data_IF_782667729951
#
_entry.id   IF_782667729951
#
_cell.length_a   1.000
_cell.length_b   1.000
_cell.length_c   1.000
_cell.angle_alpha   90.00
_cell.angle_beta   90.00
_cell.angle_gamma   90.00
#
_symmetry.space_group_name_H-M   'P 1'
#
loop_
_entity.id
_entity.type
_entity.pdbx_description
1 polymer ?
#
# COMPACT_ATOMS: atom_id res chain seq x y z
N UNK A 1 49.39 1.85 41.05
CA UNK A 1 48.64 1.09 40.15
C UNK A 1 47.38 1.84 39.55
N UNK A 2 47.55 2.19 38.87
CA UNK A 2 45.57 2.87 38.21
C UNK A 2 45.07 1.94 37.57
N UNK A 3 44.17 1.32 37.88
CA UNK A 3 42.93 0.63 37.51
C UNK A 3 42.07 1.26 36.83
N UNK A 4 41.80 1.65 35.54
CA UNK A 4 41.06 2.56 35.06
C UNK A 4 39.92 1.74 35.30
N UNK A 5 38.68 3.05 35.44
CA UNK A 5 37.55 2.36 35.93
C UNK A 5 36.79 2.38 34.26
N UNK A 6 35.61 1.15 33.76
CA UNK A 6 35.53 0.53 32.93
C UNK A 6 34.36 2.36 32.90
N UNK A 7 34.71 2.57 31.35
CA UNK A 7 33.79 3.97 30.57
C UNK A 7 32.63 3.05 30.88
N UNK A 8 31.68 2.80 31.26
CA UNK A 8 30.09 3.03 31.37
C UNK A 8 30.09 3.78 29.84
N UNK A 9 29.91 2.55 28.77
CA UNK A 9 29.16 2.72 27.88
C UNK A 9 27.72 3.61 27.63
N UNK A 10 28.24 5.04 27.40
CA UNK A 10 27.29 6.20 26.91
C UNK A 10 26.10 5.21 26.28
N UNK A 11 25.10 4.63 26.45
CA UNK A 11 24.40 4.46 25.34
C UNK A 11 23.41 5.56 24.82
N UNK A 12 23.73 6.36 23.96
CA UNK A 12 23.32 7.21 23.23
C UNK A 12 21.95 7.05 22.85
N UNK A 13 20.96 7.79 23.22
CA UNK A 13 19.82 7.24 22.93
C UNK A 13 19.66 7.74 21.51
N UNK A 14 19.06 6.38 20.67
CA UNK A 14 19.36 6.53 19.02
C UNK A 14 17.86 6.20 19.08
N UNK A 15 17.08 7.59 18.46
CA UNK A 15 15.85 7.13 18.16
C UNK A 15 15.25 7.07 16.71
N UNK A 16 14.54 6.09 16.34
CA UNK A 16 14.55 5.48 14.95
C UNK A 16 12.94 6.69 14.41
N UNK A 17 13.28 7.67 13.78
CA UNK A 17 11.87 8.58 13.54
C UNK A 17 11.38 8.25 11.70
N UNK A 18 10.08 8.16 12.08
CA UNK A 18 9.45 7.47 10.21
C UNK A 18 8.82 8.28 10.07
N UNK A 19 8.80 8.85 9.02
CA UNK A 19 8.05 10.30 8.08
C UNK A 19 7.21 9.49 6.93
N UNK A 20 5.86 9.71 7.41
CA UNK A 20 5.04 9.09 5.84
C UNK A 20 4.69 10.29 5.41
N UNK A 21 4.65 10.62 3.85
CA UNK A 21 4.64 11.91 3.33
C UNK A 21 3.51 11.37 1.92
N UNK A 22 2.37 11.67 2.26
CA UNK A 22 1.20 11.90 1.02
C UNK A 22 1.45 12.69 0.52
N UNK A 23 0.54 13.26 -0.76
CA UNK A 23 0.12 14.15 -1.43
C UNK A 23 -0.50 15.50 -0.48
N UNK A 24 -1.39 15.12 0.76
CA UNK A 24 -1.44 16.47 1.47
C UNK A 24 -1.49 15.63 3.14
N UNK A 25 -0.89 14.15 3.43
CA UNK A 25 -0.87 14.09 5.02
C UNK A 25 0.51 13.92 4.59
N UNK A 26 0.81 14.21 6.20
CA UNK A 26 2.16 13.59 6.64
C UNK A 26 2.31 13.40 7.86
N UNK A 27 2.44 12.24 8.10
CA UNK A 27 2.58 11.52 10.08
C UNK A 27 3.69 10.83 10.02
N UNK A 28 4.31 11.47 11.32
CA UNK A 28 5.44 11.33 11.96
C UNK A 28 5.19 10.22 13.60
N UNK A 29 5.90 9.33 12.93
CA UNK A 29 6.04 8.00 14.01
C UNK A 29 7.75 7.81 14.99
N UNK A 30 7.59 7.09 15.87
CA UNK A 30 8.69 6.58 16.34
C UNK A 30 9.17 5.30 16.21
N UNK A 31 9.93 4.57 15.60
CA UNK A 31 9.87 3.37 15.46
C UNK A 31 10.52 2.86 16.54
N UNK A 32 9.58 1.58 17.04
CA UNK A 32 10.55 0.53 17.61
C UNK A 32 11.57 -0.41 17.46
N UNK A 33 12.81 -0.52 17.63
CA UNK A 33 13.75 -1.34 17.86
C UNK A 33 13.66 -2.78 17.61
N UNK A 34 13.07 -3.41 16.92
CA UNK A 34 13.30 -5.29 17.42
C UNK A 34 14.29 -5.64 17.26
N UNK A 35 15.75 -5.41 15.94
CA UNK A 35 16.56 -5.79 16.66
C UNK A 35 17.88 -4.40 15.46
N UNK A 36 18.82 -5.09 15.13
CA UNK A 36 20.05 -4.25 14.87
C UNK A 36 19.76 -3.92 13.76
N UNK A 37 18.95 -4.88 12.42
CA UNK A 37 18.33 -4.94 11.09
C UNK A 37 17.23 -4.05 10.64
N UNK A 38 16.19 -4.55 12.02
CA UNK A 38 14.76 -4.41 11.94
C UNK A 38 13.82 -3.17 12.84
N UNK A 39 13.67 -2.14 12.20
CA UNK A 39 12.50 -1.37 13.05
C UNK A 39 10.87 -1.95 12.70
N UNK A 40 9.82 -1.59 13.37
CA UNK A 40 8.64 -1.87 13.71
C UNK A 40 8.56 -0.44 13.76
N UNK A 41 6.67 -0.35 13.25
CA UNK A 41 5.81 1.23 13.14
C UNK A 41 4.82 0.74 12.25
N UNK A 42 3.97 1.56 13.23
CA UNK A 42 2.54 1.13 12.71
C UNK A 42 2.14 2.37 11.98
N UNK A 43 1.96 1.70 10.72
CA UNK A 43 1.52 2.66 9.27
C UNK A 43 0.02 3.12 9.65
N UNK A 44 -0.06 4.83 9.78
CA UNK A 44 -1.12 5.46 9.94
C UNK A 44 -1.97 5.23 9.35
N UNK A 45 -3.27 5.27 9.88
CA UNK A 45 -4.92 5.44 8.57
C UNK A 45 -4.42 6.29 7.58
N UNK A 46 -4.96 5.89 6.33
CA UNK A 46 -5.32 7.13 5.60
C UNK A 46 -6.89 6.83 4.42
N UNK A 47 -7.09 7.70 4.24
CA UNK A 47 -8.11 8.13 3.93
C UNK A 47 -8.47 8.33 2.41
N UNK A 48 -7.35 8.59 1.81
CA UNK A 48 -6.81 8.49 0.04
C UNK A 48 -6.13 7.30 -0.55
N UNK A 49 -6.33 6.44 -1.40
CA UNK A 49 -5.49 5.60 -2.34
C UNK A 49 -4.69 6.61 -2.76
N UNK A 50 -3.60 6.76 -2.59
CA UNK A 50 -2.42 6.95 -3.31
C UNK A 50 -1.01 6.49 -2.94
N UNK A 51 -0.05 6.59 -3.87
CA UNK A 51 1.22 6.29 -3.22
C UNK A 51 2.30 7.29 -2.19
N UNK A 52 2.16 6.87 -1.38
CA UNK A 52 3.16 7.02 0.29
C UNK A 52 4.67 7.32 -0.22
N UNK A 53 5.58 7.61 0.31
CA UNK A 53 6.89 7.97 0.56
C UNK A 53 7.07 7.96 1.86
N UNK A 54 7.55 6.83 2.18
CA UNK A 54 8.47 6.73 3.76
C UNK A 54 9.80 6.89 3.82
N UNK A 55 10.24 7.56 4.60
CA UNK A 55 11.58 8.27 5.01
C UNK A 55 11.50 7.73 6.79
N UNK A 56 13.04 7.35 6.71
CA UNK A 56 13.34 6.70 8.31
C UNK A 56 14.72 7.73 8.38
N UNK A 57 14.98 8.18 9.70
CA UNK A 57 15.43 9.02 10.09
C UNK A 57 16.52 8.14 11.21
N UNK A 58 17.73 8.30 11.50
CA UNK A 58 18.19 8.47 13.03
C UNK A 58 18.55 9.24 13.41
N UNK A 59 18.02 9.69 14.70
CA UNK A 59 18.28 10.77 15.72
C UNK A 59 19.51 9.81 16.92
N UNK A 60 20.51 10.54 16.69
CA UNK A 60 21.81 10.53 17.57
C UNK A 60 22.73 11.83 17.77
N UNK A 61 22.19 11.68 19.11
CA UNK A 61 23.14 13.33 20.01
C UNK A 61 23.00 14.51 19.19
N UNK A 62 21.92 14.65 19.19
CA UNK A 62 20.78 15.73 18.50
C UNK A 62 20.96 16.29 17.01
N UNK A 63 22.03 15.12 16.25
CA UNK A 63 21.57 15.06 14.67
C UNK A 63 20.80 13.87 14.27
N UNK A 64 20.04 14.82 13.27
CA UNK A 64 19.10 14.19 12.60
C UNK A 64 19.69 13.39 10.60
N UNK A 65 19.94 12.09 11.01
CA UNK A 65 20.19 11.59 9.61
C UNK A 65 19.12 10.64 8.62
N UNK A 66 19.38 10.96 7.36
CA UNK A 66 18.32 9.85 6.64
C UNK A 66 18.76 8.91 6.20
N UNK A 67 18.37 7.47 6.93
CA UNK A 67 19.01 6.12 6.61
C UNK A 67 18.30 5.65 5.95
N UNK A 68 17.36 5.70 5.18
CA UNK A 68 16.71 5.27 3.96
C UNK A 68 15.08 5.83 3.72
N UNK A 69 14.63 5.74 2.24
CA UNK A 69 13.09 5.60 1.86
C UNK A 69 12.78 4.40 1.34
N UNK A 70 11.82 4.23 1.15
CA UNK A 70 10.73 3.68 0.38
C UNK A 70 9.60 3.98 -0.09
N UNK A 71 8.71 3.37 -0.52
CA UNK A 71 7.09 3.60 -1.35
C UNK A 71 6.34 2.47 -1.17
N UNK A 72 5.23 3.07 -0.81
CA UNK A 72 3.82 1.70 -0.64
C UNK A 72 2.47 2.77 -1.11
N UNK A 73 2.00 1.72 -1.36
CA UNK A 73 0.40 2.39 -2.24
C UNK A 73 -0.39 2.22 -1.30
N UNK A 74 -1.18 2.71 -0.37
CA UNK A 74 -2.76 2.94 -0.31
C UNK A 74 -3.53 2.47 -1.41
N UNK A 75 -4.89 1.39 -0.69
CA UNK A 75 -5.62 1.14 -1.77
C UNK A 75 -6.58 1.34 -1.08
N UNK A 76 -8.05 1.93 -1.08
CA UNK A 76 -8.99 2.16 -0.59
C UNK A 76 -9.84 0.92 -0.69
N UNK A 77 -10.91 0.39 0.44
CA UNK A 77 -11.28 -0.60 0.45
C UNK A 77 -12.47 -0.56 -0.38
N UNK A 78 -12.81 0.52 -0.99
CA UNK A 78 -14.18 0.87 -1.95
C UNK A 78 -13.27 0.11 -3.54
N UNK A 79 -11.99 0.93 -3.67
CA UNK A 79 -11.42 0.39 -5.02
C UNK A 79 -11.15 -1.38 -5.17
N UNK A 80 -10.63 -1.68 -3.97
CA UNK A 80 -10.46 -3.04 -3.87
C UNK A 80 -11.71 -3.95 -3.45
N UNK A 81 -12.55 -3.18 -3.09
CA UNK A 81 -13.63 -3.94 -3.19
C UNK A 81 -14.77 -3.90 -4.88
N UNK A 82 -14.80 -2.74 -5.75
CA UNK A 82 -15.14 -3.17 -6.89
C UNK A 82 -14.22 -3.92 -7.41
N UNK A 83 -12.87 -3.82 -7.21
CA UNK A 83 -11.96 -4.74 -8.55
C UNK A 83 -12.55 -6.42 -8.16
N UNK A 84 -12.81 -6.62 -7.02
CA UNK A 84 -12.94 -7.76 -6.60
C UNK A 84 -14.35 -8.25 -6.86
N UNK A 85 -15.24 -7.19 -6.99
CA UNK A 85 -16.71 -7.22 -7.48
C UNK A 85 -16.50 -7.70 -9.46
N UNK A 86 -15.82 -7.16 -10.00
CA UNK A 86 -15.79 -7.04 -10.97
C UNK A 86 -14.83 -8.17 -11.42
N UNK A 87 -13.81 -8.71 -10.73
CA UNK A 87 -13.42 -9.85 -10.84
C UNK A 87 -14.28 -11.26 -10.92
N UNK A 88 -15.27 -10.88 -9.67
CA UNK A 88 -16.02 -12.31 -10.05
C UNK A 88 -17.31 -12.12 -11.15
N UNK A 89 -17.58 -10.72 -11.57
CA UNK A 89 -18.54 -10.83 -12.70
C UNK A 89 -18.18 -10.75 -13.87
N UNK A 90 -17.39 -10.81 -13.86
CA UNK A 90 -16.64 -10.94 -15.40
C UNK A 90 -17.44 -11.91 -16.67
N UNK A 91 -18.00 -13.27 -15.87
CA UNK A 91 -19.17 -13.70 -16.98
C UNK A 91 -19.96 -14.07 -17.03
N UNK A 92 -20.34 -12.61 -16.53
CA UNK A 92 -22.00 -12.42 -16.21
C UNK A 92 -22.61 -11.15 -17.16
N UNK A 93 -23.02 -11.66 -18.23
CA UNK A 93 -23.51 -10.42 -18.87
C UNK A 93 -24.37 -9.25 -18.51
N UNK A 94 -24.92 -9.93 -17.71
CA UNK A 94 -26.36 -9.15 -16.70
C UNK A 94 -25.41 -8.22 -16.09
N UNK A 95 -25.00 -8.02 -15.20
CA UNK A 95 -23.82 -7.59 -14.35
C UNK A 95 -22.95 -6.17 -14.96
N UNK A 96 -22.87 -6.76 -16.57
CA UNK A 96 -22.24 -6.29 -17.36
C UNK A 96 -22.88 -5.34 -18.30
N UNK A 97 -24.22 -5.35 -18.52
CA UNK A 97 -25.29 -4.16 -18.99
C UNK A 97 -25.68 -3.28 -17.64
N UNK A 98 -25.71 -4.06 -16.45
CA UNK A 98 -25.76 -2.88 -15.41
C UNK A 98 -24.63 -1.96 -15.17
N UNK A 99 -23.63 -2.30 -15.36
CA UNK A 99 -22.53 -2.17 -14.80
C UNK A 99 -21.94 -0.86 -15.67
N UNK A 100 -22.64 -0.59 -16.82
CA UNK A 100 -22.37 0.67 -17.82
C UNK A 100 -23.41 1.85 -17.21
N UNK A 101 -24.18 1.75 -16.99
CA UNK A 101 -25.36 2.67 -16.55
C UNK A 101 -24.69 2.55 -15.22
N UNK A 102 -24.07 2.06 -13.82
CA UNK A 102 -23.67 2.33 -13.22
C UNK A 102 -22.68 3.53 -13.20
N UNK A 103 -21.75 3.37 -13.73
CA UNK A 103 -20.29 3.75 -14.04
C UNK A 103 -20.74 5.54 -14.56
N UNK A 104 -21.90 5.32 -15.36
CA UNK A 104 -21.95 6.69 -16.35
C UNK A 104 -22.68 7.62 -15.11
N UNK A 105 -23.31 6.80 -13.84
CA UNK A 105 -23.85 7.62 -13.07
C UNK A 105 -23.11 7.67 -11.36
N UNK A 106 -22.15 6.93 -11.55
CA UNK A 106 -21.57 7.42 -10.28
C UNK A 106 -20.09 8.37 -10.09
N UNK A 107 -19.47 8.35 -11.88
CA UNK A 107 -18.07 8.84 -11.60
C UNK A 107 -17.48 10.00 -12.19
N UNK A 108 -18.37 10.29 -13.31
CA UNK A 108 -18.02 11.61 -14.04
C UNK A 108 -17.08 11.53 -14.96
N UNK A 109 -17.14 12.29 -16.11
CA UNK A 109 -16.23 12.00 -16.39
C UNK A 109 -14.61 12.47 -16.54
N UNK A 110 -14.78 13.59 -15.13
CA UNK A 110 -13.24 14.12 -15.04
C UNK A 110 -12.34 13.21 -13.96
N UNK A 111 -12.93 11.90 -13.97
CA UNK A 111 -12.00 11.26 -13.40
C UNK A 111 -11.85 9.69 -13.38
N UNK A 112 -11.86 9.60 -14.70
CA UNK A 112 -12.00 8.51 -15.60
C UNK A 112 -10.44 7.63 -15.09
N UNK A 113 -9.01 8.46 -15.38
CA UNK A 113 -7.98 8.00 -15.27
C UNK A 113 -7.56 8.01 -14.27
N UNK A 114 -8.17 8.35 -13.28
CA UNK A 114 -7.83 8.39 -11.96
C UNK A 114 -8.11 7.05 -11.34
N UNK A 115 -9.32 6.99 -11.46
CA UNK A 115 -10.74 5.58 -11.31
C UNK A 115 -9.47 4.30 -11.80
N UNK A 116 -9.00 4.64 -13.14
CA UNK A 116 -8.51 3.41 -14.04
C UNK A 116 -6.81 2.94 -13.44
N UNK A 117 -6.26 3.96 -12.74
CA UNK A 117 -5.36 3.94 -12.14
C UNK A 117 -5.05 3.02 -11.48
N UNK A 118 -6.28 3.40 -10.30
CA UNK A 118 -6.46 3.15 -8.84
C UNK A 118 -7.07 1.89 -9.17
N UNK A 119 -7.99 1.16 -10.22
CA UNK A 119 -8.89 0.13 -10.40
C UNK A 119 -7.54 -1.38 -10.16
N UNK A 120 -6.53 -0.56 -11.59
CA UNK A 120 -5.39 -1.45 -11.98
C UNK A 120 -4.42 -1.51 -10.74
N UNK A 121 -4.22 -0.47 -10.04
CA UNK A 121 -3.67 -1.18 -8.66
C UNK A 121 -4.53 -2.04 -7.76
N UNK A 122 -5.97 -1.94 -7.73
CA UNK A 122 -6.71 -2.83 -6.60
C UNK A 122 -6.51 -4.61 -7.35
N UNK A 123 -6.61 -4.20 -8.88
CA UNK A 123 -6.90 -5.41 -9.51
C UNK A 123 -4.86 -6.43 -9.18
N UNK A 124 -4.14 -5.34 -9.51
CA UNK A 124 -2.82 -6.05 -9.26
C UNK A 124 -2.69 -6.83 -8.01
N UNK A 125 -3.55 -6.56 -7.22
CA UNK A 125 -3.11 -7.10 -5.85
C UNK A 125 -3.81 -7.95 -5.51
N UNK A 126 -4.76 -8.35 -6.22
CA UNK A 126 -6.13 -9.51 -6.05
C UNK A 126 -5.53 -10.91 -6.47
N UNK A 127 -6.09 -11.51 -5.30
CA UNK A 127 -6.27 -13.03 -6.10
C UNK A 127 -7.46 -12.94 -6.89
N UNK A 128 -7.00 -13.62 -8.32
CA UNK A 128 -8.42 -13.56 -9.09
C UNK A 128 -8.93 -14.99 -8.96
N UNK A 129 -10.06 -14.95 -8.99
CA UNK A 129 -11.06 -16.25 -9.30
C UNK A 129 -10.17 -17.24 -10.20
N UNK A 130 -10.28 -18.36 -9.97
CA UNK A 130 -9.98 -19.68 -10.45
C UNK A 130 -10.02 -19.32 -12.01
N UNK A 131 -11.65 -19.14 -11.90
CA UNK A 131 -12.62 -19.40 -13.50
C UNK A 131 -11.82 -17.98 -14.50
N UNK A 132 -11.16 -17.26 -13.47
CA UNK A 132 -10.52 -16.38 -15.03
C UNK A 132 -9.37 -17.16 -15.79
N UNK A 133 -9.46 -17.00 -16.82
CA UNK A 133 -8.57 -17.96 -17.91
C UNK A 133 -8.46 -16.99 -18.68
N UNK A 134 -6.97 -16.62 -19.11
CA UNK A 134 -6.07 -15.21 -20.18
C UNK A 134 -7.58 -15.94 -21.44
N UNK A 135 -7.62 -16.99 -21.29
CA UNK A 135 -8.21 -17.78 -23.21
C UNK A 135 -9.19 -17.69 -23.07
N UNK A 136 -10.15 -17.49 -21.93
CA UNK A 136 -11.87 -17.64 -21.40
C UNK A 136 -12.45 -19.20 -22.53
N UNK A 137 -13.74 -19.64 -21.68
CA UNK A 137 -14.47 -20.70 -21.86
C UNK A 137 -13.73 -21.39 -23.69
N UNK A 138 -12.47 -21.53 -23.96
CA UNK A 138 -12.00 -22.50 -24.79
C UNK A 138 -12.59 -23.70 -24.89
N UNK A 139 -12.61 -24.39 -23.53
CA UNK A 139 -12.30 -25.84 -23.32
C UNK A 139 -13.88 -26.64 -23.17
N UNK A 140 -15.21 -25.79 -23.62
CA UNK A 140 -16.45 -26.62 -23.43
C UNK A 140 -17.27 -26.82 -24.62
N UNK A 141 -16.50 -26.82 -25.62
CA UNK A 141 -16.72 -27.08 -27.18
C UNK A 141 -15.70 -28.63 -27.45
N UNK A 142 -16.06 -29.36 -26.74
CA UNK A 142 -15.58 -30.63 -27.51
C UNK A 142 -16.59 -31.77 -26.84
N UNK A 143 -17.65 -31.85 -27.28
CA UNK A 143 -18.15 -32.80 -27.23
C UNK A 143 -18.08 -33.65 -28.15
N UNK A 144 -17.80 -35.05 -28.17
CA UNK A 144 -17.59 -36.29 -29.32
C UNK A 144 -18.76 -36.74 -30.07
#
# INVERSE_FOLDING_TARGET
>A
MLIASPKELQVSIVDYVVVFEGTKKYHVAIADVVNPYTLYVVIPEHDIAEEVVVKVYVCQDNNLNILTHLKFTYISQMEHAIAKFLAHSASDAEVAEKLDALWTVCLGKDHLELWDKRLAQAFAQLELPIEWTLVGDILQKGTI
#
